data_IF_548047935202
#
_entry.id   IF_548047935202
#
_cell.length_a   1.000
_cell.length_b   1.000
_cell.length_c   1.000
_cell.angle_alpha   90.00
_cell.angle_beta   90.00
_cell.angle_gamma   90.00
#
_symmetry.space_group_name_H-M   'P 1'
#
loop_
_entity.id
_entity.type
_entity.pdbx_description
1 polymer ?
#
# COMPACT_ATOMS: atom_id res chain seq x y z
N UNK A 1 6.50 -1.54 -11.35
CA UNK A 1 6.47 -3.31 -10.86
C UNK A 1 7.47 -3.04 -9.84
N UNK A 2 8.10 -3.79 -8.72
CA UNK A 2 9.18 -4.53 -7.66
C UNK A 2 10.16 -4.49 -8.29
N UNK A 3 11.50 -3.95 -7.93
CA UNK A 3 12.57 -4.70 -8.59
C UNK A 3 13.36 -5.21 -7.95
N UNK A 4 13.16 -5.11 -6.73
CA UNK A 4 14.12 -5.81 -5.59
C UNK A 4 13.07 -6.68 -4.30
N UNK A 5 13.90 -7.55 -3.55
CA UNK A 5 12.89 -8.30 -2.74
C UNK A 5 11.72 -7.58 -2.25
N UNK A 6 10.29 -8.22 -2.32
CA UNK A 6 9.35 -7.59 -1.74
C UNK A 6 9.95 -7.95 0.31
N UNK A 7 9.30 -6.89 1.20
CA UNK A 7 9.66 -7.02 2.25
C UNK A 7 8.36 -7.53 2.97
N UNK A 8 7.45 -7.23 2.44
CA UNK A 8 6.25 -7.19 3.33
C UNK A 8 4.66 -6.88 2.12
N UNK A 9 3.93 -7.55 2.46
CA UNK A 9 2.80 -7.60 2.29
C UNK A 9 1.31 -7.72 2.80
N UNK A 10 0.24 -6.45 2.61
CA UNK A 10 -0.74 -6.75 3.81
C UNK A 10 -1.83 -6.54 2.71
N UNK A 11 -3.05 -7.83 3.05
CA UNK A 11 -4.28 -7.21 2.29
C UNK A 11 -5.15 -6.40 3.47
N UNK A 12 -6.10 -5.66 2.55
CA UNK A 12 -7.18 -4.77 2.76
C UNK A 12 -8.21 -5.43 3.37
N UNK A 13 -9.01 -5.16 4.29
CA UNK A 13 -9.97 -5.56 5.01
C UNK A 13 -10.89 -5.42 4.17
N UNK A 14 -12.20 -6.30 2.99
CA UNK A 14 -12.93 -5.76 2.58
C UNK A 14 -14.43 -5.42 3.22
N UNK A 15 -15.13 -4.77 3.89
CA UNK A 15 -15.88 -4.64 4.53
C UNK A 15 -17.58 -4.64 3.58
N UNK A 16 -17.12 -5.83 3.02
CA UNK A 16 -18.77 -6.37 2.55
C UNK A 16 -18.36 -5.43 0.73
N UNK A 17 -17.25 -4.97 0.47
CA UNK A 17 -17.24 -4.56 -0.87
C UNK A 17 -16.56 -5.71 -1.88
N UNK A 18 -17.02 -5.81 -3.08
CA UNK A 18 -16.16 -6.56 -4.04
C UNK A 18 -15.00 -6.74 -4.43
N UNK A 19 -14.53 -5.06 -4.26
CA UNK A 19 -13.23 -4.90 -4.41
C UNK A 19 -12.07 -5.48 -3.54
N UNK A 20 -11.12 -6.36 -3.74
CA UNK A 20 -9.98 -6.71 -3.24
C UNK A 20 -8.99 -6.16 -3.52
N UNK A 21 -8.14 -5.35 -2.45
CA UNK A 21 -7.34 -4.16 -2.74
C UNK A 21 -5.72 -4.90 -1.47
N UNK A 22 -4.57 -4.85 -2.06
CA UNK A 22 -3.25 -5.24 -1.20
C UNK A 22 -2.68 -4.75 -1.16
N UNK A 23 -1.92 -4.14 -0.51
CA UNK A 23 -0.46 -3.49 -0.63
C UNK A 23 1.30 -4.63 -0.45
N UNK A 24 1.84 -3.82 -1.44
CA UNK A 24 3.57 -4.55 -0.95
C UNK A 24 4.58 -3.53 -1.01
N UNK A 25 5.09 -3.65 0.27
CA UNK A 25 6.42 -2.90 -0.17
C UNK A 25 7.45 -3.95 -0.62
N UNK A 26 8.62 -3.19 -1.12
CA UNK A 26 10.15 -3.87 -1.46
C UNK A 26 11.30 -2.76 -0.93
N UNK A 27 12.57 -3.56 -1.18
CA UNK A 27 13.93 -3.11 -0.44
C UNK A 27 13.82 -2.00 -1.76
N UNK A 28 13.42 -1.75 -2.81
CA UNK A 28 13.49 -0.80 -4.13
C UNK A 28 12.74 0.19 -3.39
N UNK A 29 12.17 0.32 -2.13
CA UNK A 29 11.95 1.89 -1.58
C UNK A 29 10.45 2.13 -2.26
N UNK A 30 10.07 1.27 -2.85
CA UNK A 30 8.23 1.29 -3.61
C UNK A 30 7.63 0.55 -2.88
N UNK A 31 6.49 1.27 -2.70
CA UNK A 31 4.99 0.49 -2.72
C UNK A 31 3.96 0.61 -3.35
N UNK A 32 3.49 -0.77 -4.05
CA UNK A 32 2.29 -0.83 -4.76
C UNK A 32 1.30 -1.39 -3.92
N UNK A 33 0.23 -0.68 -4.69
CA UNK A 33 -1.10 -1.18 -4.40
C UNK A 33 -1.92 -1.46 -5.46
N UNK A 34 -2.63 -3.18 -5.03
CA UNK A 34 -3.02 -3.98 -5.83
C UNK A 34 -4.85 -3.84 -5.51
N UNK A 35 -5.02 -3.71 -6.80
CA UNK A 35 -6.79 -4.03 -7.06
C UNK A 35 -7.43 -4.58 -7.40
N UNK A 36 -8.25 -5.82 -7.05
CA UNK A 36 -9.29 -6.55 -7.64
C UNK A 36 -10.63 -6.15 -7.97
N UNK A 37 -11.34 -5.95 -9.02
CA UNK A 37 -13.22 -5.47 -9.33
C UNK A 37 -13.68 -6.67 -8.41
N UNK A 38 -13.29 -7.74 -9.06
CA UNK A 38 -14.45 -9.10 -9.12
C UNK A 38 -13.39 -10.27 -8.64
N UNK A 39 -13.91 -11.58 -8.08
CA UNK A 39 -13.42 -12.64 -7.58
C UNK A 39 -12.95 -12.78 -9.18
N UNK A 40 -11.54 -13.36 -9.14
CA UNK A 40 -11.30 -13.86 -11.27
C UNK A 40 -11.03 -12.58 -11.96
N UNK A 41 -11.36 -11.32 -11.55
CA UNK A 41 -10.82 -10.58 -12.45
C UNK A 41 -8.74 -10.40 -12.39
N UNK A 42 -8.47 -9.60 -13.13
CA UNK A 42 -6.67 -9.38 -13.06
C UNK A 42 -6.19 -8.87 -11.87
N UNK A 43 -5.46 -8.58 -11.00
CA UNK A 43 -4.60 -7.70 -10.33
C UNK A 43 -3.93 -6.90 -11.24
N UNK A 44 -4.53 -5.57 -11.04
CA UNK A 44 -4.25 -4.06 -11.53
C UNK A 44 -3.10 -3.76 -10.28
N UNK A 45 -1.68 -3.44 -10.51
CA UNK A 45 -0.86 -2.96 -9.61
C UNK A 45 -0.22 -1.23 -10.24
N UNK A 46 -0.93 -0.75 -9.32
CA UNK A 46 -0.29 0.96 -9.00
C UNK A 46 0.60 1.24 -7.92
N UNK A 47 1.80 1.96 -8.78
CA UNK A 47 2.84 2.52 -7.40
C UNK A 47 2.39 3.67 -7.05
N UNK A 48 2.25 3.43 -5.42
CA UNK A 48 2.10 4.30 -4.86
C UNK A 48 2.97 5.73 -4.54
N UNK A 49 4.05 5.12 -3.87
CA UNK A 49 4.89 5.96 -3.74
C UNK A 49 6.19 5.78 -3.43
N UNK A 50 7.68 6.02 -4.15
CA UNK A 50 8.74 6.11 -4.10
C UNK A 50 9.41 6.65 -2.72
N UNK A 51 9.54 5.81 -2.08
CA UNK A 51 10.12 6.47 -0.81
C UNK A 51 11.81 6.08 -0.45
N UNK A 52 13.07 6.30 -1.66
CA UNK A 52 14.09 6.35 -1.95
C UNK A 52 14.78 5.17 -1.13
N UNK A 53 13.87 4.76 -0.02
CA UNK A 53 14.77 4.40 1.24
C UNK A 53 13.70 2.88 1.08
N UNK A 54 14.44 1.55 1.60
CA UNK A 54 13.77 0.55 1.94
C UNK A 54 12.63 0.05 2.47
N UNK A 55 11.51 -0.12 2.33
CA UNK A 55 10.08 0.04 3.19
C UNK A 55 10.04 -1.72 3.80
N UNK A 56 9.90 -1.45 4.94
CA UNK A 56 10.22 -2.77 5.78
C UNK A 56 8.77 -3.57 6.17
N UNK A 57 7.36 -2.49 6.20
CA UNK A 57 6.87 -2.96 6.69
C UNK A 57 5.09 -2.15 5.93
N UNK A 58 3.62 -3.29 5.87
CA UNK A 58 3.07 -2.28 5.30
C UNK A 58 1.66 -2.53 6.22
N UNK A 59 0.96 -1.81 6.85
CA UNK A 59 -0.39 -2.18 7.85
C UNK A 59 -1.16 -1.68 6.86
N UNK A 60 -2.64 -2.17 6.90
CA UNK A 60 -4.15 -1.57 6.72
C UNK A 60 -4.80 -1.39 7.93
N UNK A 61 -5.35 0.00 7.77
CA UNK A 61 -6.08 0.09 9.44
C UNK A 61 -7.36 -1.16 8.86
N UNK A 62 -8.19 -0.94 10.06
CA UNK A 62 -9.25 -2.10 10.07
C UNK A 62 -10.32 -1.70 9.15
N UNK A 63 -10.70 -0.25 8.90
CA UNK A 63 -11.78 0.01 8.02
C UNK A 63 -11.13 0.25 6.45
N UNK A 64 -10.00 -0.64 6.04
CA UNK A 64 -9.43 -0.70 4.70
C UNK A 64 -8.52 0.50 3.91
N UNK A 65 -9.03 1.77 4.06
CA UNK A 65 -8.68 3.46 3.85
C UNK A 65 -7.68 4.08 4.09
N UNK A 66 -7.32 3.38 5.11
CA UNK A 66 -5.79 3.69 5.56
C UNK A 66 -4.41 2.97 5.78
N UNK A 67 -3.78 2.95 4.66
CA UNK A 67 -2.14 2.33 4.72
C UNK A 67 -1.31 3.00 5.76
N UNK A 68 -0.28 2.27 6.57
CA UNK A 68 0.54 2.06 7.15
C UNK A 68 1.81 2.12 6.47
N UNK A 69 3.13 2.61 6.40
CA UNK A 69 4.19 2.56 5.66
C UNK A 69 5.33 2.83 6.63
N UNK A 70 6.02 1.84 6.84
CA UNK A 70 7.21 1.95 7.49
C UNK A 70 8.53 1.96 6.59
N UNK A 71 9.22 3.00 6.35
CA UNK A 71 10.24 3.67 6.08
C UNK A 71 11.82 2.87 6.62
N UNK A 72 12.87 3.20 5.91
CA UNK A 72 14.34 3.07 6.21
C UNK A 72 14.49 4.15 7.22
N UNK A 73 13.69 4.81 7.03
CA UNK A 73 14.63 6.85 7.82
C UNK A 73 13.63 6.80 9.13
N UNK A 74 12.94 5.18 9.30
CA UNK A 74 12.34 5.41 11.00
C UNK A 74 11.58 6.20 10.86
N UNK A 75 10.64 6.79 10.13
CA UNK A 75 9.80 7.33 10.01
C UNK A 75 8.17 6.28 9.31
N UNK A 76 7.12 6.47 9.79
CA UNK A 76 5.81 5.76 9.73
C UNK A 76 5.06 7.02 9.04
N UNK A 77 4.98 6.62 7.77
CA UNK A 77 3.92 7.16 6.72
C UNK A 77 2.12 6.84 6.80
N UNK A 78 1.38 7.64 6.81
CA UNK A 78 0.18 7.34 7.22
C UNK A 78 -0.41 7.59 5.48
N UNK A 79 -1.02 7.00 4.93
CA UNK A 79 -1.53 7.07 3.23
C UNK A 79 -2.95 6.90 2.67
N UNK A 80 -3.84 7.38 1.89
CA UNK A 80 -5.29 7.36 2.19
C UNK A 80 -5.40 7.32 0.70
N UNK A 81 -6.44 6.25 0.38
CA UNK A 81 -6.85 6.41 -1.06
C UNK A 81 -7.96 7.96 -1.65
N UNK A 82 -7.69 8.84 -2.01
CA UNK A 82 -8.95 9.83 -2.35
C UNK A 82 -10.02 9.21 -3.25
N UNK A 83 -10.74 10.12 -3.38
CA UNK A 83 -12.07 9.77 -4.33
C UNK A 83 -11.67 9.81 -5.53
N UNK A 84 -10.46 10.10 -5.97
CA UNK A 84 -10.25 10.12 -7.53
C UNK A 84 -9.29 8.90 -7.73
N UNK A 85 -9.22 8.03 -6.37
CA UNK A 85 -8.15 6.75 -6.76
C UNK A 85 -6.71 7.09 -6.81
N UNK A 86 -6.58 8.56 -5.89
CA UNK A 86 -4.98 8.77 -6.29
C UNK A 86 -4.67 8.71 -4.31
N UNK A 87 -3.72 8.13 -4.11
CA UNK A 87 -3.17 8.05 -2.58
C UNK A 87 -2.40 9.44 -2.39
N UNK A 88 -2.37 9.94 -1.37
CA UNK A 88 -2.25 10.90 -0.34
C UNK A 88 -1.62 10.26 0.65
N UNK A 89 -0.35 11.14 0.86
CA UNK A 89 -0.05 10.45 2.45
C UNK A 89 -0.79 11.92 3.54
N UNK A 90 -1.01 11.19 3.92
CA UNK A 90 -2.05 12.21 5.44
C UNK A 90 -0.65 12.69 6.60
N UNK A 91 -0.16 11.72 6.93
CA UNK A 91 0.84 12.02 8.20
C UNK A 91 2.04 11.13 8.11
N UNK A 92 3.09 11.93 8.47
CA UNK A 92 4.39 10.99 8.88
C UNK A 92 4.15 11.35 10.34
N UNK A 93 4.87 10.16 11.37
CA UNK A 93 4.92 9.99 12.41
C UNK A 93 6.67 9.90 12.53
N UNK A 94 7.12 10.56 13.04
CA UNK A 94 8.77 10.00 13.69
C UNK A 94 9.04 9.86 14.68
#
# INVERSE_FOLDING_TARGET
MHTDWVRDVAWAPNLGLPKSTIASCSQDGKVAIWTQGKEGDKWEGKILNDFKTPVWRVSWSLTGNILAVADGNNNVTLWKEAVDGEWNQVITVQ
#
